data_IF_694610973859
#
_entry.id   IF_694610973859
#
_cell.length_a   1.000
_cell.length_b   1.000
_cell.length_c   1.000
_cell.angle_alpha   90.00
_cell.angle_beta   90.00
_cell.angle_gamma   90.00
#
_symmetry.space_group_name_H-M   'P 1'
#
loop_
_entity.id
_entity.type
_entity.pdbx_description
1 polymer ?
#
# COMPACT_ATOMS: atom_id res chain seq x y z
N UNK A 1 -18.12 -8.46 -18.02
CA UNK A 1 -17.51 -9.52 -18.54
C UNK A 1 -17.14 -9.51 -19.79
N UNK A 2 -17.38 -9.00 -20.74
CA UNK A 2 -17.15 -8.36 -22.42
C UNK A 2 -15.19 -7.85 -22.61
N UNK A 3 -15.73 -6.72 -21.50
CA UNK A 3 -14.55 -6.35 -21.36
C UNK A 3 -13.32 -6.87 -20.98
N UNK A 4 -13.46 -7.69 -19.33
CA UNK A 4 -12.20 -8.54 -19.39
C UNK A 4 -11.97 -9.33 -19.96
N UNK A 5 -12.96 -10.33 -20.54
CA UNK A 5 -12.79 -11.28 -21.64
C UNK A 5 -11.66 -10.16 -22.86
N UNK A 6 -11.79 -8.87 -23.60
CA UNK A 6 -11.30 -8.47 -24.11
C UNK A 6 -10.16 -8.06 -23.92
N UNK A 7 -9.78 -7.63 -23.10
CA UNK A 7 -8.52 -7.47 -22.02
C UNK A 7 -8.08 -8.56 -22.05
N UNK A 8 -8.33 -9.76 -21.50
CA UNK A 8 -7.39 -10.68 -21.32
C UNK A 8 -7.22 -11.17 -22.50
N UNK A 9 -8.08 -11.33 -23.64
CA UNK A 9 -7.86 -11.90 -25.02
C UNK A 9 -6.14 -10.98 -25.80
N UNK A 10 -6.26 -9.71 -25.38
CA UNK A 10 -5.30 -8.72 -25.76
C UNK A 10 -3.86 -9.04 -25.03
N UNK A 11 -4.11 -9.23 -23.82
CA UNK A 11 -2.84 -9.49 -23.07
C UNK A 11 -2.44 -10.81 -23.29
N UNK A 12 -3.10 -11.69 -23.86
CA UNK A 12 -2.96 -13.52 -23.63
C UNK A 12 -2.23 -13.54 -25.08
N UNK A 13 -3.25 -13.20 -26.04
CA UNK A 13 -2.15 -13.17 -27.62
C UNK A 13 -0.96 -11.73 -28.00
N UNK A 14 -1.37 -11.10 -27.21
CA UNK A 14 -0.11 -9.86 -27.47
C UNK A 14 -0.52 -8.92 -28.71
N UNK A 15 -1.51 -9.41 -29.32
CA UNK A 15 -2.01 -8.95 -30.48
C UNK A 15 -2.58 -7.37 -30.50
N UNK A 16 -2.63 -6.39 -30.92
CA UNK A 16 -2.92 -4.85 -30.76
C UNK A 16 -2.94 -4.59 -29.32
N UNK A 17 -1.99 -4.97 -28.36
CA UNK A 17 -1.90 -5.12 -27.04
C UNK A 17 -0.81 -3.45 -26.88
N UNK A 18 -0.28 -2.70 -27.80
CA UNK A 18 0.73 -1.89 -27.76
C UNK A 18 0.23 -0.20 -26.96
N UNK A 19 -1.64 -0.28 -26.99
CA UNK A 19 -1.89 0.59 -26.26
C UNK A 19 -2.33 0.60 -24.76
N UNK A 20 -1.63 -1.10 -24.29
CA UNK A 20 -2.18 -1.15 -23.05
C UNK A 20 -0.36 -0.76 -22.38
N UNK A 21 -0.66 -0.10 -21.18
CA UNK A 21 1.01 0.66 -20.63
C UNK A 21 0.76 -0.38 -19.27
N UNK A 22 1.91 -0.23 -18.69
CA UNK A 22 2.13 -0.58 -17.66
C UNK A 22 3.78 0.29 -17.12
N UNK A 23 3.47 0.97 -15.80
CA UNK A 23 4.65 1.56 -15.52
C UNK A 23 5.29 2.96 -16.58
N UNK A 24 4.35 3.11 -17.81
CA UNK A 24 4.71 3.40 -18.84
C UNK A 24 5.18 2.65 -20.05
N UNK A 25 5.65 1.68 -19.70
CA UNK A 25 6.12 0.69 -20.78
C UNK A 25 4.97 -0.17 -21.47
N UNK A 26 5.38 -0.35 -22.66
CA UNK A 26 4.17 -1.75 -23.29
C UNK A 26 4.30 -2.63 -22.65
N UNK A 27 3.17 -3.40 -22.35
CA UNK A 27 2.76 -4.39 -21.84
C UNK A 27 3.09 -6.01 -22.63
N UNK A 28 3.60 -5.49 -23.76
CA UNK A 28 4.15 -6.66 -24.50
C UNK A 28 5.07 -7.33 -23.84
N UNK A 29 5.71 -7.40 -23.30
CA UNK A 29 6.93 -8.20 -22.71
C UNK A 29 6.11 -9.41 -21.92
N UNK A 30 6.29 -10.65 -22.51
CA UNK A 30 5.72 -11.88 -22.11
C UNK A 30 5.70 -11.76 -20.35
N UNK A 31 6.79 -11.80 -19.61
CA UNK A 31 6.39 -11.59 -18.08
C UNK A 31 5.57 -10.38 -17.91
N UNK A 32 5.37 -9.17 -18.40
CA UNK A 32 4.52 -8.38 -17.50
C UNK A 32 3.11 -8.89 -18.11
N UNK A 33 2.46 -9.91 -19.03
CA UNK A 33 1.46 -9.73 -18.93
C UNK A 33 1.24 -11.08 -18.13
N UNK A 34 1.72 -12.00 -18.11
CA UNK A 34 2.16 -12.90 -17.56
C UNK A 34 1.43 -12.70 -15.58
N UNK A 35 1.87 -11.61 -15.47
CA UNK A 35 1.19 -11.03 -13.79
C UNK A 35 -0.12 -10.41 -13.89
N UNK A 36 -0.86 -10.31 -15.06
CA UNK A 36 -2.14 -9.42 -15.26
C UNK A 36 -3.29 -10.80 -15.50
N UNK A 37 -3.15 -11.54 -16.51
CA UNK A 37 -3.64 -12.77 -17.50
C UNK A 37 -4.25 -13.40 -15.81
N UNK A 38 -3.42 -13.69 -14.83
CA UNK A 38 -4.15 -15.14 -13.76
C UNK A 38 -5.23 -13.69 -12.98
N UNK A 39 -4.72 -12.51 -12.89
CA UNK A 39 -5.98 -11.69 -12.12
C UNK A 39 -7.07 -11.18 -12.91
N UNK A 40 -7.23 -11.38 -14.25
CA UNK A 40 -8.20 -11.02 -15.13
C UNK A 40 -9.18 -12.05 -15.17
N UNK A 41 -8.35 -13.54 -15.04
CA UNK A 41 -8.80 -15.20 -14.88
C UNK A 41 -9.43 -15.26 -13.36
N UNK A 42 -8.87 -14.88 -12.46
CA UNK A 42 -9.57 -14.56 -11.36
C UNK A 42 -10.39 -13.79 -10.56
N UNK A 43 -10.62 -12.76 -11.43
CA UNK A 43 -11.59 -11.57 -11.29
C UNK A 43 -13.10 -11.81 -12.04
N UNK A 44 -12.93 -12.74 -13.07
CA UNK A 44 -13.91 -13.17 -13.72
C UNK A 44 -14.58 -13.99 -13.32
N UNK A 45 -13.89 -15.52 -13.13
CA UNK A 45 -14.40 -16.92 -11.94
C UNK A 45 -14.89 -15.98 -10.82
N UNK A 46 -14.03 -14.82 -10.01
CA UNK A 46 -14.79 -14.42 -8.64
C UNK A 46 -15.91 -14.03 -9.03
N UNK A 47 -16.52 -13.52 -10.16
CA UNK A 47 -17.73 -12.69 -10.48
C UNK A 47 -19.03 -13.66 -10.54
N UNK A 48 -18.63 -14.35 -11.43
CA UNK A 48 -19.50 -16.14 -11.55
C UNK A 48 -19.60 -16.61 -10.02
N UNK A 49 -18.67 -16.89 -9.39
CA UNK A 49 -18.93 -17.51 -7.74
C UNK A 49 -19.70 -16.67 -6.88
N UNK A 50 -19.57 -15.24 -7.07
CA UNK A 50 -20.65 -14.98 -5.80
C UNK A 50 -22.24 -14.26 -6.78
N UNK A 51 -22.46 -14.69 -8.19
CA UNK A 51 -23.76 -14.62 -9.01
C UNK A 51 -24.19 -16.38 -8.79
N UNK A 52 -24.92 -16.87 -8.38
CA UNK A 52 -25.48 -18.09 -8.52
C UNK A 52 -26.03 -18.31 -9.81
N UNK A 53 -25.60 -17.82 -11.50
CA UNK A 53 -26.18 -18.08 -12.53
C UNK A 53 -25.44 -19.27 -13.71
N UNK A 54 -25.70 -20.14 -13.85
CA UNK A 54 -25.44 -21.25 -14.69
C UNK A 54 -25.15 -20.56 -16.43
N UNK A 55 -25.62 -19.67 -16.65
CA UNK A 55 -25.27 -19.03 -17.90
C UNK A 55 -24.40 -18.12 -18.13
N UNK A 56 -23.86 -17.74 -16.90
CA UNK A 56 -22.63 -16.57 -16.75
C UNK A 56 -21.48 -17.65 -16.53
N UNK A 57 -21.51 -19.00 -15.85
CA UNK A 57 -21.03 -20.23 -15.40
C UNK A 57 -20.32 -20.29 -16.73
N UNK A 58 -21.37 -20.92 -17.42
CA UNK A 58 -21.23 -21.57 -19.10
C UNK A 58 -20.42 -20.36 -19.48
N UNK A 59 -20.74 -18.95 -19.77
CA UNK A 59 -20.21 -17.76 -20.13
C UNK A 59 -18.39 -17.77 -19.99
N UNK A 60 -18.69 -17.94 -18.64
CA UNK A 60 -17.24 -17.33 -18.26
C UNK A 60 -16.42 -18.75 -18.85
N UNK A 61 -16.92 -20.23 -18.70
CA UNK A 61 -16.01 -21.35 -19.09
C UNK A 61 -15.67 -20.88 -21.01
N UNK A 62 -16.24 -20.85 -21.05
CA UNK A 62 -16.21 -20.42 -22.70
C UNK A 62 -15.09 -19.12 -22.80
N UNK A 63 -15.73 -18.01 -22.51
CA UNK A 63 -14.52 -17.13 -22.60
C UNK A 63 -12.86 -17.35 -21.86
N UNK A 64 -12.88 -18.84 -21.09
CA UNK A 64 -11.65 -18.99 -21.05
C UNK A 64 -11.14 -20.12 -21.99
N UNK A 65 -11.92 -20.32 -22.68
CA UNK A 65 -11.37 -21.21 -23.90
C UNK A 65 -10.30 -20.65 -24.92
N UNK A 66 -10.10 -19.57 -25.57
CA UNK A 66 -9.42 -19.40 -26.25
C UNK A 66 -7.94 -18.65 -25.70
N UNK A 67 -7.75 -19.26 -24.10
CA UNK A 67 -6.87 -19.14 -23.47
C UNK A 67 -5.64 -20.58 -24.14
N UNK A 68 -6.52 -21.76 -24.48
CA UNK A 68 -5.70 -23.14 -24.31
C UNK A 68 -5.07 -22.87 -25.84
N UNK A 69 -5.10 -22.10 -27.05
CA UNK A 69 -4.22 -21.62 -27.90
C UNK A 69 -2.99 -21.28 -27.55
N UNK A 70 -2.70 -20.70 -26.69
CA UNK A 70 -1.58 -20.18 -26.18
C UNK A 70 -0.72 -21.31 -25.26
N UNK A 71 0.56 -20.95 -24.96
CA UNK A 71 1.74 -21.00 -23.95
C UNK A 71 1.19 -20.77 -22.72
N UNK A 72 0.71 -21.87 -22.05
CA UNK A 72 0.42 -21.82 -20.52
C UNK A 72 1.24 -21.63 -19.57
N UNK A 73 1.45 -20.53 -19.31
CA UNK A 73 2.07 -19.71 -18.25
C UNK A 73 1.77 -20.82 -16.83
N UNK A 74 2.81 -21.30 -15.83
CA UNK A 74 2.06 -22.12 -14.58
C UNK A 74 1.71 -21.18 -13.64
N UNK A 75 1.39 -20.00 -13.43
CA UNK A 75 0.49 -18.69 -12.75
C UNK A 75 -0.89 -18.58 -13.06
N UNK A 76 -1.17 -19.21 -14.22
CA UNK A 76 -3.01 -19.36 -14.97
C UNK A 76 -3.22 -20.56 -15.27
N UNK A 77 -2.24 -21.42 -15.73
CA UNK A 77 -2.76 -23.14 -15.96
C UNK A 77 -3.58 -23.87 -15.28
N UNK A 78 -4.14 -23.49 -14.47
CA UNK A 78 -5.38 -24.36 -13.24
C UNK A 78 -6.77 -23.68 -14.13
N UNK A 79 -6.59 -21.99 -14.30
CA UNK A 79 -7.57 -21.63 -14.79
C UNK A 79 -8.03 -22.10 -16.24
N UNK A 80 -6.54 -22.27 -17.25
CA UNK A 80 -6.42 -22.76 -18.14
C UNK A 80 -6.56 -24.28 -18.84
N UNK A 81 -6.61 -25.44 -17.88
CA UNK A 81 -7.25 -27.15 -17.48
C UNK A 81 -8.84 -26.60 -17.06
N UNK A 82 -9.04 -25.91 -17.04
CA UNK A 82 -10.76 -26.08 -16.15
C UNK A 82 -11.53 -26.43 -17.35
N UNK A 83 -12.31 -27.56 -17.49
CA UNK A 83 -13.63 -28.18 -18.63
C UNK A 83 -14.87 -28.11 -17.92
N UNK A 84 -14.59 -27.49 -16.66
CA UNK A 84 -15.58 -27.70 -15.43
C UNK A 84 -16.21 -26.45 -14.67
N UNK A 85 -17.02 -25.44 -14.18
CA UNK A 85 -17.24 -25.17 -13.47
C UNK A 85 -16.82 -25.22 -11.78
N UNK A 86 -16.43 -26.44 -11.72
CA UNK A 86 -15.82 -27.12 -10.37
C UNK A 86 -14.44 -27.03 -10.44
N UNK A 87 -14.07 -27.08 -11.60
CA UNK A 87 -12.36 -26.78 -11.82
C UNK A 87 -11.91 -25.57 -12.10
N UNK A 88 -12.64 -24.54 -12.11
CA UNK A 88 -12.12 -23.23 -11.82
C UNK A 88 -13.17 -22.88 -10.37
N UNK A 89 -13.47 -23.22 -10.09
CA UNK A 89 -13.37 -23.07 -8.30
C UNK A 89 -12.23 -23.53 -7.55
N UNK A 90 -12.16 -25.01 -7.81
CA UNK A 90 -10.60 -25.39 -7.50
C UNK A 90 -9.40 -24.57 -7.72
N UNK A 91 -9.00 -23.61 -9.03
CA UNK A 91 -8.59 -23.01 -9.11
C UNK A 91 -8.26 -21.54 -8.38
N UNK A 92 -9.54 -21.30 -8.31
CA UNK A 92 -9.90 -19.58 -7.58
C UNK A 92 -9.08 -20.10 -6.48
N UNK A 93 -9.81 -21.22 -5.20
CA UNK A 93 -9.18 -21.78 -3.95
C UNK A 93 -7.67 -21.99 -3.70
N UNK A 94 -7.00 -22.64 -4.93
CA UNK A 94 -5.74 -22.76 -4.64
C UNK A 94 -5.08 -21.08 -5.39
N UNK A 95 -5.36 -20.40 -6.02
CA UNK A 95 -4.80 -19.41 -6.34
C UNK A 95 -4.39 -18.43 -5.59
N UNK A 96 -5.25 -18.26 -4.45
CA UNK A 96 -5.38 -17.60 -2.80
C UNK A 96 -4.84 -18.40 -2.11
N UNK A 97 -4.23 -19.59 -2.49
CA UNK A 97 -3.97 -20.54 -1.53
C UNK A 97 -2.75 -20.03 -0.57
N UNK A 98 -1.37 -20.00 -1.52
CA UNK A 98 0.33 -19.07 -0.78
C UNK A 98 0.61 -17.90 -0.60
N UNK A 99 -0.81 -16.83 -0.79
CA UNK A 99 -0.84 -15.67 -0.56
C UNK A 99 -1.25 -15.43 0.64
N UNK A 100 -0.32 -14.37 2.08
CA UNK A 100 -1.15 -13.89 3.27
C UNK A 100 -1.93 -12.98 2.51
N UNK A 101 -1.97 -12.03 1.49
CA UNK A 101 -2.37 -10.93 1.33
C UNK A 101 -3.70 -11.20 0.31
N UNK A 102 -4.22 -12.34 0.12
CA UNK A 102 -5.14 -12.92 -1.08
C UNK A 102 -6.14 -13.78 -0.38
N UNK A 103 -6.41 -13.36 0.92
CA UNK A 103 -7.50 -14.45 1.56
C UNK A 103 -9.02 -14.61 0.64
N UNK A 104 -9.56 -15.29 0.65
CA UNK A 104 -11.00 -15.62 0.47
C UNK A 104 -11.75 -15.20 1.84
N UNK A 105 -13.36 -14.44 1.76
CA UNK A 105 -13.41 -13.99 2.53
C UNK A 105 -15.17 -14.59 2.07
N UNK A 106 -15.89 -15.55 3.33
CA UNK A 106 -16.72 -15.43 2.75
C UNK A 106 -17.91 -15.34 3.48
N UNK A 107 -18.91 -13.99 3.05
CA UNK A 107 -19.68 -13.37 3.75
C UNK A 107 -20.78 -14.03 4.27
N UNK A 108 -21.15 -14.43 5.13
CA UNK A 108 -22.31 -15.33 5.58
C UNK A 108 -23.29 -14.25 6.54
N UNK A 109 -24.32 -13.94 6.09
CA UNK A 109 -25.95 -13.02 7.06
C UNK A 109 -26.03 -13.96 8.20
N UNK A 110 -26.01 -13.81 9.31
CA UNK A 110 -26.40 -14.73 10.72
C UNK A 110 -28.20 -14.87 10.56
N UNK A 111 -28.86 -13.92 9.92
CA UNK A 111 -30.51 -14.48 9.74
C UNK A 111 -30.88 -15.58 8.66
N UNK A 112 -29.41 -16.30 8.21
CA UNK A 112 -29.19 -17.60 6.80
C UNK A 112 -29.22 -18.77 7.66
N UNK A 113 -30.28 -19.88 7.44
CA UNK A 113 -29.47 -21.24 8.75
C UNK A 113 -28.22 -21.30 8.01
N UNK A 114 -27.22 -21.88 9.22
CA UNK A 114 -26.12 -22.25 9.67
C UNK A 114 -25.91 -23.25 8.59
N UNK A 115 -24.37 -22.86 7.83
CA UNK A 115 -23.83 -23.55 6.28
C UNK A 115 -23.51 -25.22 6.96
N UNK A 116 -24.19 -25.88 6.29
CA UNK A 116 -24.09 -27.35 6.75
C UNK A 116 -22.62 -28.24 6.70
N UNK A 117 -21.77 -27.58 5.79
CA UNK A 117 -20.24 -27.75 5.23
C UNK A 117 -19.15 -26.25 5.33
N UNK A 118 -18.24 -26.82 6.46
CA UNK A 118 -17.40 -25.57 6.70
C UNK A 118 -16.91 -25.18 5.65
N UNK A 119 -16.73 -23.85 5.31
CA UNK A 119 -15.85 -23.22 4.12
C UNK A 119 -14.56 -23.81 3.86
N UNK A 120 -14.41 -23.89 2.81
CA UNK A 120 -13.00 -24.37 1.70
C UNK A 120 -11.72 -24.14 2.71
N UNK A 121 -10.72 -25.11 2.44
CA UNK A 121 -9.25 -24.59 2.87
C UNK A 121 -9.29 -23.28 2.77
N UNK A 122 -8.52 -22.30 3.80
CA UNK A 122 -7.63 -20.84 3.28
C UNK A 122 -9.20 -20.27 2.83
N UNK A 123 -10.30 -20.09 3.14
CA UNK A 123 -11.27 -19.33 3.07
C UNK A 123 -11.89 -19.29 4.22
N UNK A 124 -12.12 -17.72 4.95
CA UNK A 124 -12.59 -17.66 5.95
C UNK A 124 -14.02 -16.83 6.15
N UNK A 125 -15.21 -17.62 6.83
CA UNK A 125 -16.45 -17.53 6.89
C UNK A 125 -16.64 -16.08 7.99
N UNK A 126 -16.96 -14.93 7.27
CA UNK A 126 -17.44 -13.88 8.81
C UNK A 126 -18.69 -13.84 8.70
N UNK A 127 -19.28 -14.14 9.94
CA UNK A 127 -20.61 -13.96 10.04
C UNK A 127 -21.25 -12.58 10.15
N UNK A 128 -22.20 -12.03 9.57
CA UNK A 128 -22.48 -10.68 9.83
C UNK A 128 -23.92 -10.43 10.11
N UNK A 129 -24.85 -9.28 10.76
CA UNK A 129 -25.98 -9.04 11.11
C UNK A 129 -26.55 -8.13 10.39
N UNK A 130 -25.64 -6.73 10.07
CA UNK A 130 -26.05 -5.92 9.09
C UNK A 130 -24.74 -5.49 8.22
N UNK A 131 -25.05 -4.93 7.34
CA UNK A 131 -24.00 -5.17 6.00
C UNK A 131 -23.00 -3.67 6.26
N UNK A 132 -23.49 -3.21 6.96
CA UNK A 132 -23.06 -1.57 8.21
C UNK A 132 -22.10 -2.42 8.66
N UNK A 133 -21.84 -4.09 9.27
CA UNK A 133 -21.38 -4.44 10.99
C UNK A 133 -19.85 -5.35 9.47
N UNK A 134 -19.72 -4.90 8.60
CA UNK A 134 -19.24 -5.96 7.41
C UNK A 134 -17.78 -5.41 7.67
N UNK A 135 -17.62 -4.67 7.50
CA UNK A 135 -16.70 -3.28 7.31
C UNK A 135 -15.67 -3.40 8.95
N UNK A 136 -16.44 -3.59 9.65
CA UNK A 136 -15.53 -3.55 11.52
C UNK A 136 -15.17 -5.08 11.37
N UNK A 137 -15.83 -6.13 10.83
CA UNK A 137 -15.96 -7.71 10.70
C UNK A 137 -14.18 -7.83 10.26
N UNK A 138 -14.36 -7.24 8.94
CA UNK A 138 -12.87 -7.55 8.13
C UNK A 138 -11.65 -6.77 9.17
N UNK A 139 -12.04 -5.25 9.44
CA UNK A 139 -10.85 -4.71 9.92
C UNK A 139 -10.39 -5.46 11.30
N UNK A 140 -10.80 -5.64 11.80
CA UNK A 140 -10.18 -6.64 13.25
C UNK A 140 -9.92 -8.22 12.81
N UNK A 141 -9.84 -8.22 11.51
CA UNK A 141 -8.97 -9.54 11.61
C UNK A 141 -7.67 -9.42 11.31
N UNK A 142 -6.98 -10.51 12.51
CA UNK A 142 -6.19 -10.78 12.08
C UNK A 142 -5.64 -11.84 11.40
N UNK A 143 -4.35 -11.66 10.76
CA UNK A 143 -3.91 -12.57 8.99
C UNK A 143 -3.68 -13.79 9.43
N UNK A 144 -4.63 -15.29 9.14
CA UNK A 144 -4.33 -16.22 8.97
C UNK A 144 -2.97 -16.91 9.48
N UNK A 145 -2.67 -17.64 10.45
CA UNK A 145 -1.22 -17.84 10.58
C UNK A 145 -0.58 -18.57 9.61
N UNK A 146 0.31 -17.53 8.70
CA UNK A 146 0.97 -18.19 8.00
C UNK A 146 1.68 -19.63 8.16
N UNK A 147 1.44 -20.67 7.60
CA UNK A 147 1.50 -21.94 7.59
C UNK A 147 3.23 -21.37 7.39
N UNK A 148 4.08 -22.11 8.11
CA UNK A 148 5.67 -21.60 7.71
C UNK A 148 5.89 -22.33 6.52
N UNK A 149 6.26 -21.43 5.37
CA UNK A 149 6.73 -21.85 4.45
C UNK A 149 8.18 -21.43 4.33
N UNK A 150 9.06 -22.17 5.24
CA UNK A 150 10.34 -21.99 5.53
C UNK A 150 10.77 -23.52 4.25
N UNK A 151 11.24 -23.08 3.48
CA UNK A 151 11.08 -24.22 2.42
C UNK A 151 11.34 -23.94 0.82
N UNK A 152 11.20 -22.87 -0.13
CA UNK A 152 11.04 -22.52 -1.35
C UNK A 152 12.19 -21.58 -1.53
N UNK A 153 13.27 -21.98 -1.37
CA UNK A 153 14.69 -21.15 -2.64
C UNK A 153 13.98 -21.64 -3.66
N UNK A 154 13.92 -20.37 -4.80
CA UNK A 154 13.63 -20.55 -6.02
C UNK A 154 15.03 -20.86 -6.66
N UNK A 155 15.40 -22.51 -6.94
CA UNK A 155 16.55 -22.67 -7.54
C UNK A 155 16.42 -22.52 -8.83
N UNK A 156 16.55 -22.20 -9.32
CA UNK A 156 17.31 -21.88 -11.09
C UNK A 156 17.69 -23.23 -11.46
N UNK A 157 16.85 -24.13 -11.88
CA UNK A 157 17.84 -25.16 -12.29
C UNK A 157 19.00 -25.25 -13.41
N UNK A 158 19.93 -25.00 -13.47
CA UNK A 158 21.16 -25.27 -14.01
C UNK A 158 21.64 -26.50 -13.74
N UNK A 159 21.65 -27.38 -15.45
CA UNK A 159 21.71 -29.21 -14.88
C UNK A 159 23.34 -29.24 -14.81
N UNK A 160 24.00 -29.67 -13.94
CA UNK A 160 25.27 -29.97 -13.65
C UNK A 160 25.58 -31.06 -12.93
N UNK A 161 26.12 -31.95 -13.27
CA UNK A 161 26.10 -33.43 -12.68
C UNK A 161 26.90 -34.19 -11.53
N UNK A 162 26.18 -35.37 -11.22
CA UNK A 162 26.01 -35.66 -9.94
C UNK A 162 27.79 -36.33 -9.39
N UNK A 163 27.82 -36.06 -8.00
CA UNK A 163 28.59 -36.82 -7.47
C UNK A 163 28.60 -37.29 -5.83
N UNK A 164 28.58 -38.68 -5.80
CA UNK A 164 28.20 -38.75 -4.63
C UNK A 164 28.75 -39.12 -3.40
N UNK A 165 29.07 -38.51 -2.22
CA UNK A 165 29.36 -39.06 -1.27
C UNK A 165 28.82 -39.24 0.10
N UNK A 166 28.62 -40.14 1.03
CA UNK A 166 28.84 -40.33 2.26
C UNK A 166 28.44 -39.27 3.92
N UNK A 167 27.47 -40.02 4.29
CA UNK A 167 27.88 -40.17 5.80
C UNK A 167 27.68 -38.87 6.65
N UNK A 168 26.71 -38.69 8.12
CA UNK A 168 27.38 -38.79 9.07
C UNK A 168 26.31 -38.97 10.29
N UNK A 169 25.77 -39.59 11.28
CA UNK A 169 25.08 -39.71 12.27
C UNK A 169 25.92 -39.36 13.29
N UNK A 170 25.90 -39.03 14.63
CA UNK A 170 24.58 -39.58 15.49
C UNK A 170 24.02 -38.51 16.55
N UNK A 171 23.60 -39.12 17.47
CA UNK A 171 23.62 -38.57 19.01
C UNK A 171 22.15 -38.16 19.21
N UNK A 172 21.15 -38.74 19.67
CA UNK A 172 20.71 -39.59 20.97
C UNK A 172 20.63 -38.59 22.51
N UNK A 173 18.90 -37.97 22.61
CA UNK A 173 18.61 -37.95 23.85
C UNK A 173 20.04 -36.98 25.66
N UNK A 174 18.87 -35.56 25.77
CA UNK A 174 18.64 -36.28 27.34
C UNK A 174 18.07 -34.92 27.84
N UNK A 175 16.96 -35.33 28.90
CA UNK A 175 16.08 -34.94 29.47
C UNK A 175 16.98 -34.28 30.78
N UNK A 176 16.34 -33.47 31.63
CA UNK A 176 16.54 -32.45 32.55
C UNK A 176 16.00 -31.69 33.21
N UNK A 177 14.98 -31.79 34.25
CA UNK A 177 13.93 -31.17 35.05
C UNK A 177 14.87 -29.99 35.99
N UNK A 178 14.07 -29.47 36.72
CA UNK A 178 14.50 -29.06 37.98
C UNK A 178 14.54 -27.30 38.22
N UNK A 179 13.40 -26.54 38.57
CA UNK A 179 13.67 -25.39 39.40
C UNK A 179 12.12 -24.88 39.95
N UNK A 180 11.94 -24.77 41.61
CA UNK A 180 11.02 -24.79 42.48
C UNK A 180 11.10 -23.89 42.66
N UNK A 181 9.61 -22.91 42.70
CA UNK A 181 9.17 -21.44 43.28
C UNK A 181 9.83 -21.03 44.31
N UNK A 182 9.01 -19.96 44.62
CA UNK A 182 9.56 -18.68 45.55
C UNK A 182 8.49 -17.86 45.66
N UNK A 183 7.71 -17.87 45.86
CA UNK A 183 6.83 -16.63 46.86
C UNK A 183 7.32 -15.75 47.31
N UNK A 184 7.28 -14.61 47.08
CA UNK A 184 6.90 -13.45 48.50
C UNK A 184 6.22 -12.39 47.90
N UNK A 185 5.22 -12.08 48.73
CA UNK A 185 4.41 -11.71 48.96
C UNK A 185 4.77 -9.80 49.64
N UNK A 186 3.95 -8.68 48.93
CA UNK A 186 3.59 -7.59 49.78
C UNK A 186 4.60 -6.52 50.53
N UNK A 187 4.41 -5.21 50.41
CA UNK A 187 4.24 -4.27 51.29
C UNK A 187 3.59 -3.36 50.39
N UNK A 188 2.62 -2.70 50.92
CA UNK A 188 1.79 -1.19 50.99
C UNK A 188 1.88 -0.40 50.93
N UNK A 189 1.12 0.99 50.39
CA UNK A 189 1.03 2.10 51.19
C UNK A 189 1.70 3.37 50.21
N UNK A 190 1.12 4.46 50.75
CA UNK A 190 0.25 5.03 50.05
C UNK A 190 0.04 6.56 49.57
N UNK A 191 -0.59 7.28 48.73
CA UNK A 191 -1.32 8.14 48.54
C UNK A 191 -0.52 9.05 48.18
N UNK A 192 -0.32 10.07 46.55
CA UNK A 192 -0.72 11.15 46.45
C UNK A 192 -1.86 11.64 45.61
N UNK A 193 -2.84 12.20 46.12
CA UNK A 193 -3.65 13.37 45.60
C UNK A 193 -3.44 13.98 44.29
N UNK A 194 -4.52 14.07 42.95
CA UNK A 194 -4.53 15.52 42.02
C UNK A 194 -5.72 15.57 42.20
N UNK A 195 -6.39 16.96 42.60
CA UNK A 195 -7.37 17.54 42.17
C UNK A 195 -7.55 18.15 40.91
N UNK A 196 -8.83 17.95 40.40
CA UNK A 196 -9.03 19.59 39.44
C UNK A 196 -9.97 18.80 38.17
N UNK A 197 -10.61 18.67 38.36
CA UNK A 197 -11.90 18.49 37.26
C UNK A 197 -11.78 19.67 36.06
N UNK A 198 -11.83 19.95 35.38
CA UNK A 198 -13.18 20.67 34.03
C UNK A 198 -13.13 19.89 32.70
N UNK A 199 -14.49 19.71 32.97
CA UNK A 199 -15.49 19.15 32.05
C UNK A 199 -15.22 20.62 30.67
N UNK A 200 -15.14 20.44 29.72
CA UNK A 200 -16.27 21.04 28.67
C UNK A 200 -16.99 19.76 27.26
N UNK A 201 -18.25 20.51 27.71
CA UNK A 201 -19.21 19.86 26.44
C UNK A 201 -19.31 20.85 25.76
N UNK A 202 -19.69 20.33 24.39
CA UNK A 202 -20.51 21.05 23.32
C UNK A 202 -20.73 20.16 22.53
N UNK A 203 -21.33 19.32 22.34
CA UNK A 203 -22.35 19.45 21.97
C UNK A 203 -22.84 20.59 20.36
N UNK A 204 -22.94 19.79 19.34
CA UNK A 204 -23.67 20.52 18.46
C UNK A 204 -23.82 19.66 16.95
N UNK A 205 -24.65 18.61 16.70
CA UNK A 205 -25.00 17.79 15.72
C UNK A 205 -26.28 18.04 15.04
N UNK A 206 -26.19 18.82 13.74
CA UNK A 206 -27.59 19.35 13.32
C UNK A 206 -27.90 17.75 12.37
N UNK A 207 -28.94 17.24 13.15
CA UNK A 207 -30.32 16.26 12.32
C UNK A 207 -30.88 17.01 11.16
N UNK A 208 -30.55 17.07 10.28
CA UNK A 208 -31.55 17.27 8.93
C UNK A 208 -32.72 16.24 8.81
N UNK A 209 -33.62 16.57 9.73
CA UNK A 209 -34.79 16.06 9.49
C UNK A 209 -35.40 16.46 8.09
N UNK A 210 -35.60 15.16 7.15
CA UNK A 210 -36.23 15.49 5.58
C UNK A 210 -37.47 14.44 6.28
N UNK A 211 -38.59 15.74 6.03
CA UNK A 211 -39.80 15.40 5.96
C UNK A 211 -40.44 14.34 4.71
N UNK A 212 -40.63 13.34 4.60
CA UNK A 212 -41.31 12.71 3.66
C UNK A 212 -42.81 12.44 4.16
N UNK A 213 -43.29 13.98 3.24
CA UNK A 213 -44.97 13.83 3.64
C UNK A 213 -45.20 13.53 1.75
N UNK A 214 -45.79 13.26 1.85
CA UNK A 214 -46.84 12.33 1.14
C UNK A 214 -47.08 12.66 -0.72
N UNK A 215 -46.86 11.92 -1.53
CA UNK A 215 -47.61 11.84 -2.89
C UNK A 215 -48.31 11.06 -3.25
N UNK A 216 -49.64 11.31 -3.56
CA UNK A 216 -50.61 10.24 -3.36
C UNK A 216 -50.54 9.30 -5.18
N UNK A 217 -50.88 8.07 -5.51
CA UNK A 217 -50.89 7.99 -6.04
C UNK A 217 -52.05 7.99 -7.29
N UNK A 218 -51.50 8.39 -8.38
CA UNK A 218 -52.45 8.31 -9.49
C UNK A 218 -51.50 7.29 -10.30
N UNK A 219 -52.90 6.40 -10.60
CA UNK A 219 -52.42 5.31 -11.67
C UNK A 219 -52.75 6.10 -13.18
N UNK A 220 -51.61 6.20 -14.22
CA UNK A 220 -51.74 6.98 -14.89
C UNK A 220 -51.02 6.39 -15.98
N UNK A 221 -52.30 5.37 -17.28
CA UNK A 221 -52.12 5.18 -18.41
C UNK A 221 -50.39 5.39 -19.14
N UNK A 222 -49.80 4.24 -19.61
CA UNK A 222 -48.29 4.00 -20.12
C UNK A 222 -49.00 4.30 -21.45
N UNK A 223 -48.13 5.62 -22.11
CA UNK A 223 -47.80 6.34 -23.05
C UNK A 223 -46.30 6.29 -23.18
N UNK A 224 -46.03 5.52 -24.47
CA UNK A 224 -44.52 5.69 -24.86
C UNK A 224 -43.72 6.76 -24.42
N UNK A 225 -42.29 6.49 -24.87
CA UNK A 225 -41.62 7.57 -24.02
C UNK A 225 -41.23 8.74 -25.66
N UNK A 226 -41.96 9.48 -25.91
CA UNK A 226 -41.39 10.75 -26.62
C UNK A 226 -40.07 11.05 -26.47
N UNK A 227 -39.23 11.13 -27.26
CA UNK A 227 -37.64 11.46 -27.42
C UNK A 227 -38.01 12.86 -26.74
N UNK A 228 -37.37 12.95 -25.75
CA UNK A 228 -36.77 14.39 -25.45
C UNK A 228 -35.70 14.74 -25.82
N UNK A 229 -35.76 15.70 -26.91
CA UNK A 229 -34.66 16.88 -27.69
C UNK A 229 -33.94 16.98 -26.03
N UNK A 230 -32.66 16.69 -26.44
CA UNK A 230 -31.49 17.36 -25.32
C UNK A 230 -31.68 18.77 -25.74
N UNK A 231 -32.05 19.65 -24.35
CA UNK A 231 -32.30 20.83 -24.14
C UNK A 231 -30.89 21.19 -24.15
N UNK A 232 -30.07 21.98 -24.65
CA UNK A 232 -28.28 22.32 -24.68
C UNK A 232 -28.41 22.70 -23.19
N UNK A 233 -27.51 22.04 -23.01
CA UNK A 233 -27.09 22.36 -20.68
C UNK A 233 -26.67 23.77 -21.21
N UNK A 234 -27.56 24.55 -20.16
CA UNK A 234 -26.90 25.99 -19.88
C UNK A 234 -25.57 25.88 -19.36
N UNK A 235 -24.79 27.06 -19.99
CA UNK A 235 -23.48 27.07 -19.46
C UNK A 235 -23.26 27.40 -18.17
N UNK A 236 -24.24 28.15 -17.64
CA UNK A 236 -24.30 28.13 -15.95
C UNK A 236 -24.60 26.92 -14.97
N UNK A 237 -25.05 25.94 -15.50
CA UNK A 237 -25.05 24.74 -14.79
C UNK A 237 -24.08 23.43 -15.20
N UNK A 238 -22.86 24.07 -16.54
CA UNK A 238 -22.05 23.46 -16.72
C UNK A 238 -20.62 23.89 -15.27
N UNK A 239 -20.98 25.07 -15.14
CA UNK A 239 -19.77 25.69 -14.79
C UNK A 239 -20.41 25.29 -12.76
N UNK A 240 -21.24 25.02 -12.72
CA UNK A 240 -22.17 24.68 -11.34
C UNK A 240 -20.94 22.99 -11.10
N UNK A 241 -21.86 22.16 -12.23
CA UNK A 241 -21.35 21.11 -12.51
C UNK A 241 -19.87 20.61 -12.46
N UNK A 242 -19.09 21.53 -12.90
CA UNK A 242 -17.81 21.29 -12.66
C UNK A 242 -17.17 21.93 -11.14
N UNK A 243 -17.76 22.57 -10.38
CA UNK A 243 -17.60 22.87 -9.00
C UNK A 243 -17.98 21.92 -8.21
N UNK A 244 -19.34 21.28 -8.74
CA UNK A 244 -19.40 19.75 -8.08
C UNK A 244 -18.65 18.83 -8.22
N UNK A 245 -17.91 18.62 -9.48
CA UNK A 245 -17.26 17.07 -10.07
C UNK A 245 -15.92 17.50 -9.30
N UNK A 246 -15.20 18.67 -9.05
CA UNK A 246 -14.45 18.97 -8.20
C UNK A 246 -14.53 19.15 -6.76
N UNK A 247 -15.41 19.47 -5.80
CA UNK A 247 -15.60 18.87 -4.79
C UNK A 247 -15.82 17.25 -4.51
N UNK A 248 -16.43 16.67 -5.27
CA UNK A 248 -16.80 15.47 -5.07
C UNK A 248 -15.56 14.31 -5.43
N UNK A 249 -14.70 15.17 -6.48
CA UNK A 249 -13.34 14.43 -6.38
C UNK A 249 -12.42 14.48 -5.60
N UNK A 250 -12.40 15.87 -4.75
CA UNK A 250 -11.83 16.18 -3.27
C UNK A 250 -12.40 15.54 -2.06
N UNK A 251 -13.81 15.33 -1.92
CA UNK A 251 -14.27 14.58 -1.29
C UNK A 251 -13.86 12.32 -1.15
N UNK A 252 -13.81 12.42 -2.37
CA UNK A 252 -13.69 10.69 -3.00
C UNK A 252 -12.09 10.85 -2.85
N UNK A 253 -11.31 11.80 -2.90
CA UNK A 253 -9.65 11.58 -2.20
C UNK A 253 -9.64 11.23 -1.00
N UNK A 254 -10.45 12.27 -0.45
CA UNK A 254 -10.45 12.09 1.24
C UNK A 254 -11.05 10.72 1.85
N UNK A 255 -11.90 10.64 1.35
CA UNK A 255 -12.41 9.03 1.34
C UNK A 255 -11.74 7.90 0.92
N UNK A 256 -11.02 8.18 -0.05
CA UNK A 256 -10.52 7.13 -0.73
C UNK A 256 -8.88 7.06 -0.27
N UNK A 257 -8.56 7.99 0.44
CA UNK A 257 -7.12 7.66 0.98
C UNK A 257 -7.19 7.16 2.33
N UNK A 258 -6.31 6.41 2.30
CA UNK A 258 -6.30 5.28 3.43
C UNK A 258 -5.71 6.13 4.79
N UNK A 259 -6.16 6.21 5.92
CA UNK A 259 -5.93 6.74 7.41
C UNK A 259 -4.19 6.87 6.51
N UNK A 260 -3.32 7.94 6.60
CA UNK A 260 -2.18 7.92 6.07
C UNK A 260 -1.07 7.58 6.98
N UNK A 261 -0.46 6.38 7.17
CA UNK A 261 0.43 6.08 8.34
C UNK A 261 1.10 7.37 8.64
N UNK A 262 1.56 7.54 10.30
CA UNK A 262 1.93 8.24 10.39
C UNK A 262 3.32 8.90 10.05
N UNK A 263 3.95 7.98 9.12
CA UNK A 263 4.93 8.27 8.59
C UNK A 263 5.04 8.99 7.07
N UNK A 264 3.81 8.08 6.39
CA UNK A 264 3.09 9.02 4.99
C UNK A 264 3.22 10.71 5.54
N UNK A 265 1.81 10.83 6.30
CA UNK A 265 1.53 12.13 6.84
C UNK A 265 2.96 12.78 7.14
N UNK A 266 4.67 12.55 8.34
CA UNK A 266 5.27 12.97 8.01
C UNK A 266 6.08 13.62 7.06
N UNK A 267 6.10 12.53 6.04
CA UNK A 267 6.82 12.91 4.42
C UNK A 267 6.10 14.17 4.38
N UNK A 268 4.65 14.15 4.16
CA UNK A 268 3.79 15.00 3.25
C UNK A 268 4.41 16.13 4.06
N UNK A 269 4.06 16.47 5.24
CA UNK A 269 4.61 17.36 6.02
C UNK A 269 5.70 18.29 5.02
N UNK A 270 7.07 17.37 5.38
CA UNK A 270 8.31 17.91 5.37
C UNK A 270 8.35 18.43 3.71
N UNK A 271 7.60 17.57 2.95
CA UNK A 271 7.36 17.74 1.10
C UNK A 271 6.56 19.39 1.05
N UNK A 272 5.41 19.56 1.77
CA UNK A 272 4.62 20.95 1.79
C UNK A 272 5.70 21.93 2.41
N UNK A 273 6.38 21.44 3.25
CA UNK A 273 7.37 22.56 3.92
C UNK A 273 8.54 23.14 3.05
N UNK A 274 8.62 22.22 2.21
CA UNK A 274 10.05 22.52 0.84
C UNK A 274 9.44 22.87 0.04
N UNK A 275 7.90 22.69 -0.23
CA UNK A 275 6.80 23.22 -1.46
C UNK A 275 7.07 24.91 -1.42
N UNK A 276 6.07 25.21 0.10
CA UNK A 276 5.97 26.24 -0.24
C UNK A 276 7.27 27.32 0.00
N UNK A 277 8.55 26.63 1.28
CA UNK A 277 9.60 27.47 0.86
C UNK A 277 10.11 27.83 -0.57
N UNK A 278 9.93 26.82 -1.53
CA UNK A 278 10.40 26.95 -2.38
C UNK A 278 9.45 27.86 -3.36
N UNK A 279 8.94 28.61 -3.44
CA UNK A 279 7.82 29.52 -3.82
C UNK A 279 8.71 30.84 -3.53
N UNK A 280 9.39 31.19 -2.33
CA UNK A 280 10.27 32.24 -1.42
C UNK A 280 11.74 32.15 -2.28
N UNK A 281 12.10 31.27 -2.64
CA UNK A 281 13.51 30.93 -2.84
C UNK A 281 13.52 31.30 -4.73
N UNK A 282 14.72 32.44 -4.83
CA UNK A 282 14.54 33.23 -6.10
C UNK A 282 15.72 31.71 -7.25
N UNK A 283 15.33 31.30 -7.58
CA UNK A 283 15.80 29.75 -8.23
C UNK A 283 16.20 30.72 -9.33
N UNK A 284 17.28 30.23 -9.67
CA UNK A 284 18.36 30.65 -11.78
C UNK A 284 17.30 30.08 -12.49
N UNK A 285 17.00 30.66 -13.76
CA UNK A 285 16.41 30.26 -14.61
C UNK A 285 17.16 28.92 -14.72
N UNK A 286 16.18 27.55 -15.37
CA UNK A 286 17.01 26.33 -15.18
C UNK A 286 17.83 25.74 -14.54
N UNK A 287 17.37 26.69 -13.17
CA UNK A 287 18.41 25.29 -11.85
C UNK A 287 17.62 24.44 -11.93
N UNK A 288 18.88 23.08 -11.75
CA UNK A 288 18.82 21.97 -11.36
C UNK A 288 18.60 21.48 -9.70
N UNK A 289 19.31 22.65 -9.05
CA UNK A 289 18.53 22.28 -7.89
C UNK A 289 17.19 22.08 -7.40
N UNK A 290 16.18 23.02 -8.29
CA UNK A 290 15.05 22.90 -7.47
C UNK A 290 14.19 21.72 -7.20
N UNK A 291 14.00 20.69 -8.63
CA UNK A 291 13.89 19.70 -8.17
C UNK A 291 14.37 18.49 -7.33
N UNK A 292 15.46 18.89 -7.09
CA UNK A 292 16.78 18.00 -6.12
C UNK A 292 15.87 18.17 -4.74
N UNK A 293 15.59 19.44 -4.86
CA UNK A 293 15.48 20.26 -2.94
C UNK A 293 14.15 19.60 -2.92
N UNK A 294 12.85 19.31 -4.09
CA UNK A 294 11.52 19.03 -3.50
C UNK A 294 11.98 17.45 -4.00
N UNK A 295 12.47 17.11 -4.23
CA UNK A 295 12.55 15.79 -4.68
C UNK A 295 12.85 15.06 -2.84
N UNK A 296 14.58 15.26 -2.73
CA UNK A 296 15.48 14.28 -1.92
C UNK A 296 15.08 15.25 -0.65
N UNK A 297 15.15 16.58 -0.76
CA UNK A 297 15.28 16.82 1.12
C UNK A 297 14.09 16.43 1.58
N UNK A 298 12.63 16.64 1.57
CA UNK A 298 11.61 15.69 1.84
C UNK A 298 12.35 14.06 2.65
N UNK A 299 12.48 13.77 1.84
CA UNK A 299 12.79 12.35 2.48
C UNK A 299 14.22 11.70 3.11
N UNK A 300 15.14 13.01 2.85
CA UNK A 300 16.40 13.19 3.95
C UNK A 300 15.61 13.24 5.41
N UNK A 301 14.67 14.78 5.23
CA UNK A 301 14.62 15.41 6.77
C UNK A 301 13.64 14.15 7.29
N UNK A 302 13.08 13.40 6.87
CA UNK A 302 12.39 12.11 7.44
C UNK A 302 13.01 10.96 7.87
N UNK A 303 13.86 10.82 6.88
CA UNK A 303 15.20 9.73 7.89
C UNK A 303 15.65 10.36 8.94
N UNK A 304 16.14 11.29 8.92
CA UNK A 304 16.80 12.80 10.04
C UNK A 304 15.57 12.25 11.09
N UNK A 305 14.30 12.35 11.10
CA UNK A 305 13.57 12.61 12.08
C UNK A 305 13.70 11.26 12.64
N UNK A 306 12.99 10.25 11.87
CA UNK A 306 12.67 8.78 12.78
C UNK A 306 14.23 8.89 13.49
N UNK A 307 15.38 8.73 12.89
CA UNK A 307 16.84 8.33 13.76
C UNK A 307 16.86 9.03 14.76
N UNK A 308 15.86 10.43 14.65
CA UNK A 308 16.07 11.20 16.41
C UNK A 308 14.99 10.51 16.86
N UNK A 309 13.93 10.26 16.84
CA UNK A 309 12.80 9.68 17.41
C UNK A 309 13.24 8.27 18.09
N UNK A 310 14.32 7.41 17.67
CA UNK A 310 14.81 6.21 17.79
C UNK A 310 15.82 6.58 19.15
N UNK A 311 16.97 7.31 18.73
CA UNK A 311 17.61 7.95 19.56
C UNK A 311 17.39 8.64 20.87
N UNK A 312 16.10 9.19 20.75
CA UNK A 312 15.57 9.92 22.35
C UNK A 312 14.99 8.72 22.88
N UNK A 313 14.27 7.28 22.15
CA UNK A 313 13.89 5.72 23.08
C UNK A 313 15.01 5.85 23.74
N UNK A 314 16.14 5.27 23.05
CA UNK A 314 17.59 4.81 23.43
C UNK A 314 18.15 5.16 24.29
N UNK A 315 18.20 7.05 24.21
CA UNK A 315 18.53 7.61 25.47
C UNK A 315 18.14 7.71 27.03
N UNK A 316 16.59 7.56 26.81
CA UNK A 316 15.48 7.39 27.57
C UNK A 316 15.96 5.69 27.91
N UNK A 317 15.94 4.75 27.58
CA UNK A 317 15.93 3.46 28.05
C UNK A 317 17.21 3.20 28.89
N UNK A 318 18.15 3.64 28.03
CA UNK A 318 19.76 3.23 28.75
C UNK A 318 20.00 4.32 29.80
N UNK A 319 19.38 5.27 30.22
CA UNK A 319 18.95 6.35 31.54
C UNK A 319 18.13 5.64 32.22
N UNK A 320 17.24 5.03 32.36
CA UNK A 320 16.60 4.04 33.17
C UNK A 320 17.23 2.51 33.61
N UNK A 321 18.10 2.36 32.54
CA UNK A 321 19.27 1.31 32.96
C UNK A 321 20.14 1.33 33.41
N UNK A 322 21.09 2.86 33.61
CA UNK A 322 21.68 3.22 34.42
C UNK A 322 21.93 3.83 36.17
N UNK A 323 20.15 3.75 36.37
CA UNK A 323 19.79 4.17 37.50
C UNK A 323 19.85 2.32 38.17
N UNK A 324 19.49 1.32 37.52
CA UNK A 324 19.41 0.41 38.07
C UNK A 324 20.53 -1.18 38.25
N UNK A 325 21.76 -0.49 36.75
CA UNK A 325 22.76 -1.32 36.57
C UNK A 325 23.84 -1.18 38.08
N UNK A 326 24.34 -2.61 37.84
CA UNK A 326 25.41 -2.93 38.58
C UNK A 326 26.99 -2.29 38.19
N UNK A 327 28.21 -2.29 38.78
CA UNK A 327 29.43 -1.48 38.20
C UNK A 327 29.93 -1.82 36.68
N UNK A 328 29.76 -3.57 36.15
CA UNK A 328 30.25 -3.57 34.97
C UNK A 328 29.09 -3.37 33.87
N UNK A 329 28.11 -3.07 34.15
CA UNK A 329 27.12 -2.73 33.52
C UNK A 329 26.79 -1.67 33.30
N UNK A 330 26.94 -0.68 34.31
CA UNK A 330 27.21 0.86 34.56
C UNK A 330 28.33 1.52 33.23
N UNK A 331 29.31 1.01 33.16
CA UNK A 331 30.35 0.78 32.23
C UNK A 331 29.64 1.61 31.00
N UNK A 332 28.99 0.30 30.66
CA UNK A 332 28.81 -0.18 29.23
C UNK A 332 27.57 0.43 28.87
N UNK A 333 26.32 0.86 29.68
CA UNK A 333 25.53 1.75 29.68
C UNK A 333 25.76 3.37 29.47
N UNK A 334 27.01 3.62 30.59
CA UNK A 334 27.27 4.93 29.71
C UNK A 334 27.86 5.05 28.65
N UNK A 335 28.65 3.94 28.19
CA UNK A 335 29.00 4.24 26.65
C UNK A 335 28.36 4.30 25.76
N UNK A 336 27.17 3.52 26.04
CA UNK A 336 25.83 3.25 24.86
C UNK A 336 25.27 5.10 24.95
N UNK A 337 25.05 5.37 26.35
CA UNK A 337 24.05 6.61 26.89
C UNK A 337 25.33 7.84 25.58
N UNK A 338 26.52 7.57 25.84
CA UNK A 338 26.86 8.90 25.55
C UNK A 338 27.47 8.85 23.47
N UNK A 339 27.18 7.58 23.07
CA UNK A 339 27.48 7.34 21.82
C UNK A 339 25.76 7.90 21.02
N UNK A 340 25.09 7.60 21.62
CA UNK A 340 23.59 8.13 21.68
C UNK A 340 23.59 9.24 21.37
N UNK A 341 24.20 10.00 22.33
CA UNK A 341 23.94 11.70 22.66
C UNK A 341 24.74 12.31 21.48
N UNK A 342 26.23 11.62 21.08
CA UNK A 342 26.88 11.93 20.21
C UNK A 342 26.13 11.98 18.53
N UNK A 343 25.32 10.94 18.90
CA UNK A 343 24.67 10.23 17.45
C UNK A 343 23.41 11.75 17.13
N UNK A 344 22.80 11.42 18.49
CA UNK A 344 21.50 12.44 18.15
C UNK A 344 21.69 14.19 17.77
N UNK A 345 23.00 14.64 18.59
CA UNK A 345 23.80 15.49 18.39
C UNK A 345 24.47 15.74 16.61
N UNK A 346 24.96 15.04 16.12
CA UNK A 346 25.20 14.97 14.97
C UNK A 346 24.22 14.84 13.89
N UNK A 347 22.74 14.15 14.26
CA UNK A 347 21.54 14.05 14.03
C UNK A 347 21.11 15.25 13.63
N UNK A 348 21.05 15.84 14.51
CA UNK A 348 20.35 17.59 14.88
C UNK A 348 20.90 18.10 14.17
N UNK A 349 22.43 18.26 13.52
CA UNK A 349 23.04 19.20 13.03
C UNK A 349 22.91 19.12 11.42
N UNK A 350 22.75 18.03 11.13
CA UNK A 350 22.26 17.31 9.43
C UNK A 350 21.14 18.23 9.03
N UNK A 351 19.84 17.96 10.15
CA UNK A 351 18.50 18.22 10.19
C UNK A 351 18.40 19.98 10.26
N UNK A 352 19.46 20.37 11.03
CA UNK A 352 19.05 21.61 11.02
C UNK A 352 20.26 22.99 9.81
N UNK A 353 21.13 22.08 9.29
CA UNK A 353 21.61 22.27 7.94
C UNK A 353 20.76 22.11 6.87
N UNK A 354 19.63 20.71 6.92
CA UNK A 354 19.28 20.51 5.44
C UNK A 354 17.74 21.09 5.57
N UNK A 355 16.99 21.83 6.79
CA UNK A 355 16.03 22.30 7.01
C UNK A 355 15.45 23.09 6.14
N UNK A 356 14.17 23.06 5.61
CA UNK A 356 13.88 23.75 4.63
C UNK A 356 13.89 24.97 4.01
N UNK A 357 14.44 26.02 5.89
CA UNK A 357 14.38 26.89 5.96
C UNK A 357 15.92 27.38 5.87
N UNK A 358 16.75 26.27 5.78
CA UNK A 358 18.18 27.06 5.80
C UNK A 358 18.66 27.40 5.09
N UNK A 359 19.52 28.59 5.28
CA UNK A 359 20.63 29.23 4.47
C UNK A 359 21.57 28.71 3.22
N UNK A 360 21.17 27.04 3.50
CA UNK A 360 21.96 26.21 2.98
C UNK A 360 21.36 26.17 1.55
N UNK A 361 20.26 26.02 1.48
CA UNK A 361 19.38 26.33 -0.07
C UNK A 361 19.99 27.57 -0.73
N UNK A 362 20.07 28.49 -0.07
CA UNK A 362 20.57 29.84 -1.14
C UNK A 362 22.16 30.31 -1.34
N UNK A 363 22.65 30.02 -0.29
CA UNK A 363 24.31 30.09 -0.18
C UNK A 363 25.32 30.26 -1.45
N UNK A 364 24.58 29.65 -2.59
CA UNK A 364 25.26 28.92 -3.72
C UNK A 364 24.98 28.35 -5.17
N UNK A 365 25.52 28.65 -6.21
CA UNK A 365 25.84 28.36 -7.13
C UNK A 365 24.96 26.82 -7.46
N UNK A 366 23.56 26.62 -8.59
CA UNK A 366 23.13 25.74 -8.34
C UNK A 366 23.55 24.14 -8.71
N UNK A 367 24.50 24.36 -8.84
CA UNK A 367 25.33 22.83 -9.33
C UNK A 367 26.18 22.56 -7.90
N UNK A 368 26.78 24.02 -7.34
CA UNK A 368 27.73 23.62 -6.05
C UNK A 368 26.77 22.72 -4.69
N UNK A 369 25.24 23.77 -4.74
CA UNK A 369 24.26 22.81 -3.77
C UNK A 369 24.17 21.36 -4.22
N UNK A 370 23.82 21.20 -5.05
CA UNK A 370 23.43 19.79 -5.84
C UNK A 370 25.03 18.83 -5.14
N UNK A 371 25.82 19.19 -5.15
CA UNK A 371 27.20 18.38 -4.94
C UNK A 371 27.30 18.58 -3.13
N UNK A 372 26.98 19.66 -2.41
CA UNK A 372 26.89 19.69 -1.15
C UNK A 372 25.68 18.81 -0.84
N UNK A 373 24.44 19.57 -1.35
CA UNK A 373 22.94 18.24 -0.98
C UNK A 373 24.02 16.66 -0.75
N UNK A 374 24.13 15.91 -2.09
CA UNK A 374 24.66 14.64 -2.12
C UNK A 374 25.86 14.54 -1.08
N UNK A 375 26.88 15.20 -1.06
CA UNK A 375 27.38 14.90 0.11
C UNK A 375 26.94 15.01 1.86
N UNK A 376 25.62 16.12 1.69
CA UNK A 376 24.70 15.59 3.09
C UNK A 376 23.81 14.21 3.07
N UNK A 377 23.57 14.03 1.69
CA UNK A 377 22.90 12.43 1.62
C UNK A 377 23.45 10.74 2.13
N UNK A 378 25.04 11.54 1.67
CA UNK A 378 26.23 10.11 2.27
C UNK A 378 26.78 10.46 3.38
N UNK A 379 26.42 11.51 4.31
CA UNK A 379 26.68 11.99 5.77
C UNK A 379 25.47 11.40 6.45
N UNK A 380 24.45 11.71 6.21
CA UNK A 380 23.16 11.08 6.74
C UNK A 380 23.14 9.35 6.66
N UNK A 381 23.10 8.85 5.00
CA UNK A 381 23.69 7.52 5.03
C UNK A 381 24.58 6.57 5.79
N UNK A 382 26.15 7.45 6.01
CA UNK A 382 26.83 6.90 7.51
C UNK A 382 26.58 7.15 8.73
N UNK A 383 25.52 8.02 8.62
CA UNK A 383 24.67 7.78 10.06
C UNK A 383 23.49 6.89 10.24
N UNK A 384 22.90 6.93 9.64
CA UNK A 384 21.63 5.61 9.66
C UNK A 384 22.46 3.93 9.65
N UNK A 385 23.91 4.04 8.82
CA UNK A 385 24.75 2.56 8.99
C UNK A 385 25.10 2.52 10.95
N UNK A 386 25.46 3.31 11.40
CA UNK A 386 25.47 2.93 12.73
C UNK A 386 24.49 3.11 13.82
N UNK A 387 23.26 3.20 13.14
CA UNK A 387 22.03 2.76 13.86
C UNK A 387 21.41 1.32 13.69
N UNK A 388 20.71 0.22 14.37
CA UNK A 388 20.76 -1.12 14.06
C UNK A 388 19.58 -0.92 12.89
N UNK A 389 19.74 -2.81 12.77
CA UNK A 389 19.54 -2.69 11.43
C UNK A 389 17.73 -2.73 11.44
N UNK A 390 16.76 -2.67 12.12
CA UNK A 390 15.65 -2.42 11.99
C UNK A 390 15.09 -0.77 12.13
N UNK A 391 16.25 -0.03 12.11
CA UNK A 391 16.05 1.60 11.91
C UNK A 391 16.01 1.51 10.74
N UNK A 392 17.06 1.36 10.22
CA UNK A 392 17.90 1.25 8.96
C UNK A 392 16.93 0.43 7.79
N UNK A 393 16.39 -0.44 7.86
CA UNK A 393 14.94 -1.10 7.05
C UNK A 393 13.88 -0.33 6.93
N UNK A 394 13.50 0.49 8.45
CA UNK A 394 12.14 1.85 8.20
C UNK A 394 12.55 2.63 7.16
N UNK A 395 13.80 3.39 7.39
CA UNK A 395 13.83 4.49 6.67
C UNK A 395 14.88 3.88 4.96
N UNK A 396 15.06 2.89 4.72
CA UNK A 396 15.58 2.52 3.68
C UNK A 396 14.82 3.11 2.04
N UNK A 397 13.45 3.16 2.13
CA UNK A 397 13.28 3.16 0.90
C UNK A 397 13.28 4.60 0.68
N UNK A 398 13.22 5.36 1.67
CA UNK A 398 13.51 7.00 1.66
C UNK A 398 14.68 7.24 1.74
N UNK A 399 16.02 6.57 1.96
CA UNK A 399 17.42 6.86 1.41
C UNK A 399 17.67 6.36 0.05
N UNK A 400 16.77 5.91 -0.36
CA UNK A 400 17.26 4.88 -1.81
C UNK A 400 16.14 6.24 -2.56
N UNK A 401 15.45 6.61 -2.41
CA UNK A 401 14.71 7.73 -3.39
C UNK A 401 15.39 9.41 -2.74
N UNK A 402 16.63 9.42 -2.08
CA UNK A 402 17.12 10.97 -1.51
C UNK A 402 18.58 10.17 -2.42
N UNK A 403 19.04 8.93 -2.46
CA UNK A 403 20.27 8.60 -2.98
C UNK A 403 19.89 8.60 -4.84
N UNK A 404 19.13 8.16 -5.59
CA UNK A 404 19.05 8.31 -6.61
C UNK A 404 17.51 9.33 -7.31
N UNK A 405 17.77 10.74 -7.08
CA UNK A 405 16.33 11.26 -7.73
C UNK A 405 16.37 10.88 -9.05
N UNK A 406 14.70 10.88 -9.64
CA UNK A 406 14.80 10.28 -10.42
C UNK A 406 15.13 11.36 -12.00
N UNK A 407 16.29 10.10 -12.26
CA UNK A 407 17.08 10.77 -13.78
C UNK A 407 15.85 11.57 -14.79
N UNK A 408 16.40 13.14 -14.98
CA UNK A 408 15.27 14.07 -15.98
C UNK A 408 14.75 13.40 -17.05
N UNK A 409 13.64 12.72 -17.06
CA UNK A 409 12.98 12.06 -18.12
C UNK A 409 13.19 13.47 -19.57
N UNK A 410 13.82 11.88 -20.40
CA UNK A 410 14.09 12.51 -21.71
C UNK A 410 12.55 12.87 -22.11
N UNK A 411 12.79 14.65 -22.26
CA UNK A 411 11.67 14.85 -23.47
C UNK A 411 11.75 14.26 -24.66
N UNK A 412 11.90 12.83 -24.72
CA UNK A 412 11.18 12.20 -25.93
C UNK A 412 10.12 13.15 -26.49
N UNK A 413 9.76 13.60 -27.81
CA UNK A 413 9.01 14.00 -28.07
C UNK A 413 7.68 13.76 -27.73
N UNK A 414 6.97 14.29 -27.04
CA UNK A 414 5.29 13.67 -26.56
C UNK A 414 5.01 13.08 -28.16
N UNK A 415 4.45 11.53 -27.99
CA UNK A 415 3.76 11.14 -28.58
C UNK A 415 2.82 12.37 -28.98
N UNK A 416 2.40 12.44 -30.37
CA UNK A 416 1.20 13.06 -30.95
C UNK A 416 0.03 12.09 -30.82
N UNK A 417 -0.49 12.63 -30.25
CA UNK A 417 -1.95 11.79 -29.37
C UNK A 417 -2.17 11.95 -31.44
N UNK A 418 -2.74 10.57 -31.33
CA UNK A 418 -3.04 10.13 -32.91
C UNK A 418 -4.59 10.12 -32.47
N UNK A 419 -5.07 11.24 -32.14
CA UNK A 419 -6.43 12.20 -31.97
C UNK A 419 -6.35 12.11 -33.72
N UNK A 420 -6.60 11.10 -34.73
CA UNK A 420 -7.26 11.62 -36.21
C UNK A 420 -8.29 12.16 -36.12
N UNK A 421 -8.56 13.42 -37.12
CA UNK A 421 -9.94 14.19 -37.54
C UNK A 421 -11.20 13.35 -37.68
N UNK A 422 -11.27 12.32 -36.42
CA UNK A 422 -13.22 11.19 -36.58
C UNK A 422 -14.28 12.05 -36.59
N UNK A 423 -13.93 13.41 -36.70
CA UNK A 423 -15.09 14.57 -36.50
C UNK A 423 -15.53 14.82 -37.92
N UNK A 424 -15.14 14.84 -39.15
CA UNK A 424 -15.20 15.06 -40.06
C UNK A 424 -16.20 13.65 -41.15
N UNK A 425 -16.18 13.07 -40.34
CA UNK A 425 -17.01 11.79 -41.45
C UNK A 425 -18.89 11.51 -40.64
N UNK A 426 -19.36 12.50 -39.91
CA UNK A 426 -20.50 12.26 -39.12
C UNK A 426 -21.57 13.39 -39.84
N UNK A 427 -21.12 14.27 -40.67
CA UNK A 427 -21.82 15.12 -41.70
C UNK A 427 -21.64 14.58 -43.41
N UNK A 428 -22.64 13.22 -43.71
CA UNK A 428 -22.90 13.03 -44.93
C UNK A 428 -24.29 12.03 -44.36
#
# INVERSE_FOLDING_TARGET
MDLLHRVLRLLATGENAGHLLFERKSINPVQVRSLFVPRICRTMCLIGYNIPNEALHRRILTQMQPLKQLEAHSSYAQYWWATSWKDILRAIWNSTADSPLDDLVHLWATNRPKPLFPPPRRVTRVYFNRVVDISHLLSNRSPPPTSNVSGVKQVVHIAGPMHDSTQYAPGTVTTGDDRPSKDDQLEDDPFSTTPGSKMIQSDESVEVALSSDGLDQTTGVLAAPETRTAEAISPELLVAGQVFEKAYRKLLCHRSSPKMSSREAAYHNHFELCLERSKVIQWPVGSVYKPRYLGVVPHVLLCLQLALEYLDQEKAAVKEGIKKARHTELEKAQERYENAVKLSTTTKKLQSQLESSSTFHTANSSAKRCKELSAAVKDVEGLLGLLPRHISEQVNFNMYMAKEPPKKRFVGNKPRLNMGSELEDWEV
#
